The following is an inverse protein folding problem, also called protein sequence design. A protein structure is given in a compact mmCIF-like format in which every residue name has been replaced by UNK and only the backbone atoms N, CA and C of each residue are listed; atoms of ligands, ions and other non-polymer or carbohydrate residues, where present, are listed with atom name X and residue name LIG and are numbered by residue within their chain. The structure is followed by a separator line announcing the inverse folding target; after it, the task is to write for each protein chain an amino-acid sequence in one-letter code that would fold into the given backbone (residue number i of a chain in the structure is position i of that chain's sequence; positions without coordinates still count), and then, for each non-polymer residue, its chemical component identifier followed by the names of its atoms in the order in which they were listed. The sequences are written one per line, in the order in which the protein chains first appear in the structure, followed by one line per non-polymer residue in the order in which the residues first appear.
data_IF_600853816603
#
_entry.id   IF_600853816603
#
_cell.length_a   1.000
_cell.length_b   1.000
_cell.length_c   1.000
_cell.angle_alpha   90.00
_cell.angle_beta   90.00
_cell.angle_gamma   90.00
#
_symmetry.space_group_name_H-M   'P 1'
#
loop_
_entity.id
_entity.type
_entity.pdbx_description
1 polymer ?
#
# COMPACT_ATOMS: atom_id res chain seq x y z
N UNK A 1 4.65 -7.54 26.94
CA UNK A 1 3.70 -6.31 26.78
C UNK A 1 2.73 -7.16 25.86
N UNK A 2 1.34 -6.69 26.21
CA UNK A 2 0.41 -7.00 25.48
C UNK A 2 0.36 -6.24 24.22
N UNK A 3 0.83 -6.48 23.08
CA UNK A 3 0.60 -5.45 21.78
C UNK A 3 -0.44 -4.50 21.03
N UNK A 4 -0.47 -3.27 21.05
CA UNK A 4 -1.36 -2.35 20.61
C UNK A 4 -1.84 -2.45 19.78
N UNK A 5 -1.54 -3.08 18.54
CA UNK A 5 -1.95 -3.35 17.40
C UNK A 5 -0.87 -4.51 16.56
N UNK A 6 -1.03 -5.27 15.57
CA UNK A 6 -0.21 -6.09 15.00
C UNK A 6 0.41 -5.00 14.16
N UNK A 7 1.55 -5.19 13.33
CA UNK A 7 2.63 -4.97 12.61
C UNK A 7 3.13 -5.74 12.08
N UNK A 8 3.70 -4.79 10.87
CA UNK A 8 3.88 -5.55 9.50
C UNK A 8 5.62 -6.68 9.80
N UNK A 9 5.79 -6.11 11.17
CA UNK A 9 7.57 -6.99 11.44
C UNK A 9 7.06 -8.23 11.78
N UNK A 10 5.96 -8.46 12.74
CA UNK A 10 4.93 -9.32 13.59
C UNK A 10 4.64 -9.77 12.07
N UNK A 11 3.98 -9.26 11.63
CA UNK A 11 3.19 -10.45 9.83
C UNK A 11 4.40 -10.87 8.69
N UNK A 12 5.62 -10.48 9.16
CA UNK A 12 6.72 -11.36 8.59
C UNK A 12 7.52 -11.87 9.38
N UNK A 13 7.72 -11.69 10.57
CA UNK A 13 7.64 -13.11 11.25
C UNK A 13 7.79 -14.29 11.54
N UNK A 14 6.15 -14.36 10.81
CA UNK A 14 5.51 -15.75 10.37
C UNK A 14 6.38 -16.47 8.86
N UNK A 15 7.19 -15.88 8.89
CA UNK A 15 8.08 -16.48 7.28
C UNK A 15 9.68 -16.45 6.90
N UNK A 16 9.89 -14.69 8.36
CA UNK A 16 11.61 -14.74 8.30
C UNK A 16 11.97 -15.35 9.68
N UNK A 17 12.76 -15.78 10.02
CA UNK A 17 13.53 -15.43 11.32
C UNK A 17 14.50 -14.11 12.01
N UNK A 18 14.58 -13.64 10.66
CA UNK A 18 15.50 -11.71 10.67
C UNK A 18 14.89 -10.85 10.50
N UNK A 19 15.30 -9.93 10.53
CA UNK A 19 14.85 -8.49 9.42
C UNK A 19 15.33 -8.31 8.44
N UNK A 20 13.90 -8.32 7.31
CA UNK A 20 13.90 -8.11 6.48
C UNK A 20 13.44 -6.69 5.89
N UNK A 21 14.23 -6.45 4.76
CA UNK A 21 13.50 -4.85 4.03
C UNK A 21 13.41 -4.94 2.78
N UNK A 22 12.31 -4.16 2.29
CA UNK A 22 11.54 -3.85 1.31
C UNK A 22 12.46 -2.84 0.21
N UNK A 23 13.04 -3.45 -0.79
CA UNK A 23 13.73 -2.62 -1.88
C UNK A 23 12.97 -2.14 -2.79
N UNK A 24 12.21 -1.10 -3.27
CA UNK A 24 11.90 -0.95 -4.02
C UNK A 24 12.42 -0.69 -5.21
N UNK A 25 11.95 -1.22 -6.68
CA UNK A 25 12.18 -1.71 -8.04
C UNK A 25 11.17 -0.78 -8.80
N UNK A 26 11.51 0.01 -10.10
CA UNK A 26 10.78 0.66 -11.08
C UNK A 26 10.94 -0.38 -11.92
N UNK A 27 10.14 -0.97 -12.48
CA UNK A 27 10.34 -1.71 -13.60
C UNK A 27 9.63 -1.34 -15.12
N UNK A 28 9.43 -0.36 -14.89
CA UNK A 28 9.16 0.76 -16.52
C UNK A 28 7.70 0.06 -16.77
N UNK A 29 6.77 -0.34 -15.63
CA UNK A 29 5.37 -0.18 -16.14
C UNK A 29 4.75 0.59 -16.36
N UNK A 30 3.74 1.06 -16.63
CA UNK A 30 2.64 1.70 -17.06
C UNK A 30 1.35 1.58 -16.30
N UNK A 31 0.09 2.18 -16.24
CA UNK A 31 -1.13 1.97 -15.60
C UNK A 31 -2.25 2.31 -16.52
N UNK A 32 -3.49 1.16 -16.85
CA UNK A 32 -4.36 1.25 -17.92
C UNK A 32 -5.31 2.52 -17.84
N UNK A 33 -5.35 2.90 -16.38
CA UNK A 33 -5.80 4.32 -16.52
C UNK A 33 -5.01 5.33 -16.87
N UNK A 34 -3.77 5.34 -17.63
CA UNK A 34 -3.25 6.47 -18.16
C UNK A 34 -2.83 6.44 -19.29
N UNK A 35 -2.91 5.23 -20.20
CA UNK A 35 -2.75 4.65 -21.10
C UNK A 35 -3.78 4.47 -22.23
N UNK A 36 -4.92 4.95 -21.79
CA UNK A 36 -6.28 4.88 -22.41
C UNK A 36 -6.86 3.81 -22.51
N UNK A 37 -6.94 2.57 -21.97
CA UNK A 37 -7.35 1.11 -21.89
C UNK A 37 -8.41 1.29 -20.76
N UNK A 38 -8.34 2.15 -19.93
CA UNK A 38 -9.14 1.78 -18.93
C UNK A 38 -9.66 4.15 -18.74
N UNK A 39 -8.86 4.52 -18.59
CA UNK A 39 -9.15 6.14 -18.31
C UNK A 39 -7.46 6.71 -19.05
N UNK A 40 -7.39 8.11 -19.16
CA UNK A 40 -6.59 9.17 -19.16
C UNK A 40 -6.48 9.61 -18.05
N UNK A 41 -5.11 9.94 -17.91
CA UNK A 41 -4.39 10.81 -17.28
C UNK A 41 -4.07 10.08 -15.24
N UNK A 42 -4.73 9.02 -15.31
CA UNK A 42 -4.63 8.71 -14.01
C UNK A 42 -5.74 9.12 -13.02
N UNK A 43 -5.65 8.04 -11.63
CA UNK A 43 -6.15 8.90 -10.66
C UNK A 43 -5.78 10.48 -10.45
N UNK A 44 -7.11 10.94 -9.90
CA UNK A 44 -7.02 12.73 -9.68
C UNK A 44 -5.54 12.80 -8.55
N UNK A 45 -5.12 11.69 -7.30
CA UNK A 45 -4.33 12.25 -6.44
C UNK A 45 -2.92 11.41 -7.32
N UNK A 46 -2.53 10.64 -7.94
CA UNK A 46 -1.57 10.05 -8.63
C UNK A 46 -0.26 10.80 -8.91
N UNK A 47 0.60 11.05 -8.40
CA UNK A 47 2.08 11.39 -8.86
C UNK A 47 3.23 10.39 -8.92
N UNK A 48 3.27 9.74 -9.89
CA UNK A 48 4.44 8.88 -9.50
C UNK A 48 5.67 8.97 -9.11
N UNK A 49 5.85 10.31 -9.21
CA UNK A 49 7.64 10.60 -9.05
C UNK A 49 7.94 10.42 -7.67
N UNK A 50 6.27 10.68 -6.59
CA UNK A 50 6.79 10.14 -5.45
C UNK A 50 6.97 9.15 -4.95
N UNK A 51 7.54 8.48 -5.75
CA UNK A 51 7.36 6.84 -4.92
C UNK A 51 9.03 6.20 -5.42
N UNK A 52 9.82 6.82 -6.53
CA UNK A 52 11.53 6.69 -6.95
C UNK A 52 12.70 7.07 -5.99
N UNK A 53 12.67 6.16 -5.14
CA UNK A 53 14.06 6.52 -4.17
C UNK A 53 15.70 6.83 -5.78
N UNK A 54 16.34 6.95 -4.88
CA UNK A 54 17.47 7.74 -5.91
C UNK A 54 18.27 6.69 -6.66
N UNK A 55 18.37 5.33 -6.17
CA UNK A 55 18.89 4.04 -6.77
C UNK A 55 17.90 2.61 -7.65
N UNK A 56 16.72 3.79 -7.87
CA UNK A 56 15.88 3.02 -8.61
C UNK A 56 15.76 3.91 -9.78
N UNK A 57 16.82 3.96 -10.65
CA UNK A 57 16.73 4.78 -11.86
C UNK A 57 15.91 4.23 -12.99
N UNK A 58 15.34 4.27 -14.00
CA UNK A 58 14.78 4.26 -14.94
C UNK A 58 15.68 3.15 -16.14
N UNK A 59 16.56 3.57 -15.58
CA UNK A 59 17.85 3.28 -16.83
C UNK A 59 18.59 1.78 -16.65
N UNK A 60 18.60 1.27 -15.02
CA UNK A 60 18.99 0.07 -14.82
C UNK A 60 18.02 -0.99 -14.55
N UNK A 61 18.59 -2.30 -14.95
CA UNK A 61 17.95 -3.55 -14.87
C UNK A 61 17.02 -3.43 -13.65
N UNK A 62 16.13 -4.35 -13.30
CA UNK A 62 15.50 -4.87 -11.52
C UNK A 62 16.98 -5.54 -10.96
N UNK A 63 17.52 -6.44 -11.02
CA UNK A 63 18.82 -6.50 -10.26
C UNK A 63 19.94 -5.51 -10.19
N UNK A 64 20.21 -4.75 -10.92
CA UNK A 64 20.91 -3.53 -10.89
C UNK A 64 20.44 -2.45 -9.43
N UNK A 65 19.18 -2.59 -9.45
CA UNK A 65 18.65 -1.44 -8.56
C UNK A 65 18.42 -2.18 -7.56
N UNK A 66 18.37 -3.57 -7.58
CA UNK A 66 18.44 -4.34 -6.11
C UNK A 66 19.34 -4.26 -5.64
N UNK A 67 20.73 -4.61 -6.14
CA UNK A 67 21.73 -4.34 -5.60
C UNK A 67 22.38 -3.15 -5.52
N UNK A 68 21.83 -2.00 -6.07
CA UNK A 68 22.23 -0.56 -5.31
C UNK A 68 21.34 -0.65 -4.18
N UNK A 69 19.67 -0.99 -3.83
CA UNK A 69 19.21 -0.70 -2.89
C UNK A 69 19.75 -1.86 -1.81
N UNK A 70 20.61 -2.73 -1.74
CA UNK A 70 21.45 -3.77 -1.25
C UNK A 70 22.54 -3.11 -0.37
N UNK A 71 23.31 -2.28 -1.08
CA UNK A 71 24.41 -1.45 -1.00
C UNK A 71 24.21 -0.36 -0.07
N UNK A 72 22.82 0.37 -0.39
CA UNK A 72 22.41 1.79 0.46
C UNK A 72 21.83 1.47 2.01
N UNK A 73 21.26 -0.17 1.84
CA UNK A 73 21.06 -0.61 3.37
C UNK A 73 22.08 -1.20 3.83
N UNK A 74 23.36 -2.04 3.49
CA UNK A 74 24.27 -2.79 4.34
C UNK A 74 25.10 -1.79 4.99
N UNK A 75 25.10 -0.74 4.92
CA UNK A 75 26.36 0.11 6.16
C UNK A 75 25.32 -0.09 7.27
N UNK A 76 24.15 0.24 7.55
CA UNK A 76 23.41 -0.19 8.38
C UNK A 76 22.90 -1.63 9.28
N UNK A 77 22.80 -2.04 8.28
CA UNK A 77 22.57 -4.25 8.65
C UNK A 77 23.39 -4.88 7.65
N UNK A 78 24.12 -5.28 7.85
CA UNK A 78 25.22 -5.94 6.81
C UNK A 78 24.77 -7.79 7.11
N UNK A 79 23.83 -7.89 8.06
CA UNK A 79 23.41 -9.53 7.49
C UNK A 79 22.02 -9.53 7.43
N UNK A 80 20.97 -8.23 6.67
CA UNK A 80 19.74 -8.04 6.46
C UNK A 80 19.28 -9.38 5.19
N UNK A 81 17.82 -9.57 4.80
CA UNK A 81 17.73 -10.43 3.77
C UNK A 81 16.70 -9.31 3.34
N UNK A 82 16.34 -9.27 1.91
CA UNK A 82 15.13 -8.12 0.86
C UNK A 82 13.96 -9.09 0.67
N UNK A 83 13.37 -7.99 0.17
CA UNK A 83 12.31 -7.79 -0.54
C UNK A 83 12.32 -7.05 -1.35
N UNK A 84 12.38 -7.91 -3.12
CA UNK A 84 11.55 -7.08 -4.38
C UNK A 84 10.49 -6.19 -3.99
N UNK A 85 10.65 -5.22 -4.22
CA UNK A 85 9.42 -3.92 -4.30
C UNK A 85 8.89 -3.49 -5.14
N UNK A 86 8.37 -4.05 -6.10
CA UNK A 86 7.49 -3.32 -7.27
C UNK A 86 6.15 -2.32 -7.40
N UNK A 87 6.70 -1.24 -6.50
CA UNK A 87 5.97 -0.91 -6.48
C UNK A 87 5.30 0.66 -7.52
N UNK A 88 5.87 1.35 -8.31
CA UNK A 88 5.43 1.99 -9.11
C UNK A 88 4.60 1.39 -10.37
N UNK A 89 3.57 2.65 -10.45
CA UNK A 89 2.35 2.07 -11.56
C UNK A 89 1.49 0.62 -11.17
N UNK A 90 1.56 -0.08 -11.87
CA UNK A 90 0.45 -1.37 -12.12
C UNK A 90 1.69 -2.87 -12.47
N UNK A 91 2.00 -3.33 -11.83
CA UNK A 91 3.54 -3.61 -11.80
C UNK A 91 3.26 -5.51 -12.09
N UNK A 92 1.50 -5.42 -12.24
CA UNK A 92 0.95 -6.56 -13.17
C UNK A 92 0.10 -6.40 -14.42
N UNK A 93 0.78 -5.79 -15.42
CA UNK A 93 -0.34 -5.11 -16.23
C UNK A 93 1.00 -4.83 -17.54
N UNK A 94 1.23 -6.31 -17.77
CA UNK A 94 1.87 -6.76 -19.16
C UNK A 94 2.15 -8.29 -19.37
N UNK A 95 2.21 -8.66 -20.66
CA UNK A 95 2.23 -10.27 -20.71
C UNK A 95 2.89 -10.80 -20.05
N UNK A 96 2.38 -12.09 -19.40
CA UNK A 96 2.71 -13.21 -18.37
C UNK A 96 4.62 -13.41 -18.26
N UNK A 97 4.89 -13.44 -19.67
CA UNK A 97 6.44 -13.53 -19.79
C UNK A 97 7.50 -12.79 -19.28
N UNK A 98 6.82 -11.59 -19.47
CA UNK A 98 7.77 -10.51 -19.53
C UNK A 98 7.58 -10.30 -17.71
N UNK A 99 6.21 -10.25 -16.73
CA UNK A 99 6.51 -10.38 -15.49
C UNK A 99 7.26 -11.56 -14.91
N UNK A 100 7.31 -12.66 -15.31
CA UNK A 100 8.11 -13.80 -15.64
C UNK A 100 9.50 -13.63 -15.32
N UNK A 101 10.09 -12.85 -16.43
CA UNK A 101 11.46 -12.45 -16.49
C UNK A 101 11.34 -11.66 -15.57
N UNK A 102 10.88 -10.55 -15.65
CA UNK A 102 11.20 -9.22 -14.13
C UNK A 102 11.23 -9.98 -13.18
N UNK A 103 10.24 -10.98 -12.62
CA UNK A 103 10.25 -11.57 -10.94
C UNK A 103 11.27 -12.68 -10.67
N UNK A 104 11.93 -13.03 -11.99
CA UNK A 104 12.73 -13.97 -11.67
C UNK A 104 14.26 -13.04 -11.82
N UNK A 105 14.06 -12.25 -12.40
CA UNK A 105 15.35 -11.70 -12.67
C UNK A 105 15.72 -10.04 -10.74
N UNK A 106 14.85 -10.31 -10.03
CA UNK A 106 14.66 -10.05 -8.70
C UNK A 106 14.76 -11.06 -8.05
N UNK A 107 14.66 -12.07 -8.33
CA UNK A 107 14.80 -13.35 -7.55
C UNK A 107 16.10 -13.83 -7.38
N UNK A 108 16.71 -13.83 -8.46
CA UNK A 108 17.81 -14.54 -8.54
C UNK A 108 19.23 -13.56 -8.03
N UNK A 109 18.82 -12.28 -7.73
CA UNK A 109 19.83 -11.45 -6.91
C UNK A 109 19.89 -11.63 -5.29
N UNK A 110 21.18 -12.36 -4.96
CA UNK A 110 21.96 -12.23 -3.39
C UNK A 110 21.04 -11.95 -2.61
N UNK A 111 19.92 -12.83 -1.67
CA UNK A 111 19.24 -12.55 -0.45
C UNK A 111 18.32 -11.62 -0.36
N UNK A 112 17.61 -11.40 -1.64
CA UNK A 112 16.32 -11.29 -2.26
C UNK A 112 15.96 -12.44 -1.62
N UNK A 113 14.49 -12.65 -1.20
CA UNK A 113 13.94 -13.85 -0.47
C UNK A 113 12.49 -13.57 -0.60
N UNK A 114 12.05 -12.79 -1.93
CA UNK A 114 10.40 -12.83 -2.17
C UNK A 114 10.55 -11.14 -2.63
N UNK A 115 8.89 -11.31 -2.99
CA UNK A 115 8.63 -10.55 -4.24
C UNK A 115 7.32 -9.28 -3.68
N UNK A 116 7.03 -8.22 -3.33
CA UNK A 116 6.33 -7.73 -3.05
C UNK A 116 5.81 -6.78 -4.13
N UNK A 117 4.36 -6.93 -4.47
CA UNK A 117 3.89 -6.40 -6.04
C UNK A 117 2.82 -5.53 -5.87
N UNK A 118 2.77 -4.68 -5.33
CA UNK A 118 2.33 -2.95 -5.79
C UNK A 118 0.98 -3.51 -7.09
N UNK A 119 0.10 -3.68 -7.06
CA UNK A 119 -1.21 -3.19 -8.52
C UNK A 119 -2.03 -2.66 -8.06
N UNK A 120 -2.71 -3.10 -9.38
CA UNK A 120 -4.20 -2.51 -9.51
C UNK A 120 -4.86 -3.95 -9.37
N UNK A 121 -6.51 -3.87 -8.75
CA UNK A 121 -7.00 -5.25 -8.84
C UNK A 121 -7.61 -5.47 -10.26
N UNK A 122 -8.30 -4.79 -10.89
CA UNK A 122 -8.49 -5.05 -12.29
C UNK A 122 -7.32 -5.65 -13.72
N UNK A 123 -6.30 -5.47 -12.61
CA UNK A 123 -4.54 -6.01 -13.83
C UNK A 123 -4.21 -7.06 -12.88
N UNK A 124 -4.96 -8.46 -12.52
CA UNK A 124 -4.63 -9.32 -12.03
C UNK A 124 -5.81 -10.78 -13.00
N UNK A 125 -4.92 -11.27 -13.78
CA UNK A 125 -5.43 -12.39 -14.28
C UNK A 125 -5.26 -13.43 -13.31
N UNK A 126 -6.10 -14.84 -13.91
CA UNK A 126 -5.90 -15.99 -12.54
C UNK A 126 -4.84 -17.05 -13.24
N UNK A 127 -4.20 -16.70 -14.46
CA UNK A 127 -2.89 -17.11 -15.04
C UNK A 127 -1.91 -16.36 -14.31
N UNK A 128 -1.96 -15.35 -14.42
CA UNK A 128 -0.78 -15.03 -13.35
C UNK A 128 -0.93 -15.31 -11.83
N UNK A 129 -2.21 -15.06 -11.07
CA UNK A 129 -2.08 -15.60 -9.59
C UNK A 129 -1.74 -17.21 -10.02
N UNK A 130 -1.81 -18.20 -10.54
CA UNK A 130 -1.39 -19.46 -10.70
C UNK A 130 0.03 -19.53 -10.63
N UNK A 131 0.85 -18.70 -11.26
CA UNK A 131 1.96 -18.27 -11.67
C UNK A 131 2.64 -18.22 -10.39
N UNK A 132 2.32 -16.73 -9.70
CA UNK A 132 2.35 -16.55 -8.39
C UNK A 132 2.28 -17.11 -7.38
N UNK A 133 1.45 -17.90 -7.12
CA UNK A 133 0.68 -19.26 -6.01
C UNK A 133 2.16 -19.96 -6.04
N UNK A 134 2.64 -20.39 -7.39
CA UNK A 134 3.49 -22.14 -7.79
C UNK A 134 4.96 -20.97 -7.22
N UNK A 135 4.81 -20.18 -7.28
CA UNK A 135 6.20 -18.85 -6.83
C UNK A 135 6.15 -18.70 -5.31
N UNK A 136 4.96 -18.77 -4.66
CA UNK A 136 4.77 -18.53 -3.48
C UNK A 136 5.08 -19.79 -2.37
N UNK A 137 5.74 -21.04 -3.27
CA UNK A 137 6.14 -22.21 -1.97
C UNK A 137 6.82 -22.21 -2.19
N UNK A 138 8.31 -21.41 -2.75
CA UNK A 138 9.55 -21.31 -2.37
C UNK A 138 10.31 -20.03 -2.33
N UNK A 139 9.46 -18.87 -2.13
CA UNK A 139 9.50 -17.59 -2.07
C UNK A 139 8.49 -17.18 -1.46
N UNK A 140 8.67 -15.79 -0.82
CA UNK A 140 7.88 -15.26 -0.38
C UNK A 140 7.02 -14.05 -1.15
N UNK A 141 5.76 -14.24 -1.58
CA UNK A 141 5.19 -13.21 -2.38
C UNK A 141 4.27 -12.69 -1.52
N UNK A 142 4.16 -11.40 -1.75
CA UNK A 142 2.54 -10.58 -1.22
C UNK A 142 2.61 -9.83 -2.13
N UNK A 143 1.11 -9.76 -2.46
CA UNK A 143 0.19 -8.85 -4.01
C UNK A 143 -0.55 -7.82 -2.48
N UNK A 144 0.01 -6.06 -2.64
CA UNK A 144 -0.24 -5.19 -2.42
C UNK A 144 -1.27 -4.52 -3.28
N UNK A 145 -2.90 -4.69 -3.35
CA UNK A 145 -3.96 -3.61 -4.60
C UNK A 145 -3.96 -2.50 -3.24
N UNK A 146 -3.73 -1.67 -4.67
CA UNK A 146 -4.39 -0.19 -4.36
C UNK A 146 -5.67 -0.05 -4.41
N UNK A 147 -6.32 -0.57 -3.37
CA UNK A 147 -8.06 -0.21 -3.20
C UNK A 147 -8.65 0.80 -3.24
N UNK A 148 -7.79 1.68 -2.16
CA UNK A 148 -7.92 3.27 -1.88
C UNK A 148 -9.26 3.92 -1.12
N UNK A 149 -10.10 3.26 -1.31
CA UNK A 149 -11.55 3.25 -0.66
C UNK A 149 -12.35 1.91 -0.85
N UNK A 150 -13.63 1.86 -0.31
CA UNK A 150 -14.76 0.98 -0.10
C UNK A 150 -15.83 1.29 -0.70
N UNK A 151 -15.66 2.60 -1.19
CA UNK A 151 -17.05 3.67 -1.05
C UNK A 151 -16.93 3.75 -2.53
N UNK A 152 -17.63 3.47 -3.82
CA UNK A 152 -17.94 3.49 -5.44
C UNK A 152 -18.37 4.94 -5.61
N UNK A 153 -18.76 5.64 -4.91
CA UNK A 153 -18.66 6.83 -5.15
C UNK A 153 -17.96 8.00 -5.20
N UNK A 154 -16.89 7.51 -3.88
CA UNK A 154 -15.57 7.79 -4.13
C UNK A 154 -14.44 7.49 -4.80
N UNK A 155 -14.59 6.03 -5.46
CA UNK A 155 -13.83 5.70 -6.16
C UNK A 155 -13.94 6.47 -7.67
N UNK A 156 -15.08 6.54 -7.88
CA UNK A 156 -15.75 7.39 -9.01
C UNK A 156 -15.03 8.62 -9.04
N UNK A 157 -15.14 9.58 -7.83
CA UNK A 157 -14.63 10.69 -7.68
C UNK A 157 -13.14 11.26 -7.88
N UNK A 158 -12.02 10.04 -7.94
CA UNK A 158 -10.84 10.24 -7.68
C UNK A 158 -10.49 9.35 -8.65
N UNK A 159 -11.50 9.01 -9.81
CA UNK A 159 -11.44 8.59 -11.14
C UNK A 159 -10.37 6.98 -10.80
N UNK A 160 -10.84 6.19 -10.16
CA UNK A 160 -9.96 5.12 -10.15
C UNK A 160 -10.36 4.31 -10.91
N UNK A 161 -11.52 4.42 -11.68
CA UNK A 161 -11.12 3.10 -13.20
C UNK A 161 -11.65 1.56 -12.82
N UNK A 162 -11.92 1.22 -11.68
CA UNK A 162 -12.78 0.53 -11.31
C UNK A 162 -13.62 0.58 -9.69
N UNK A 163 -14.82 -0.27 -9.44
CA UNK A 163 -15.13 -0.57 -8.49
C UNK A 163 -14.68 -1.25 -7.30
N UNK A 164 -15.41 -1.57 -6.08
CA UNK A 164 -14.80 -1.91 -4.75
C UNK A 164 -14.93 -3.20 -5.16
N UNK A 165 -16.22 -3.95 -6.06
CA UNK A 165 -16.36 -5.33 -6.43
C UNK A 165 -15.49 -6.14 -7.12
N UNK A 166 -14.23 -5.15 -7.82
CA UNK A 166 -13.63 -5.87 -8.49
C UNK A 166 -12.19 -5.77 -7.73
N UNK A 167 -12.10 -5.10 -6.59
CA UNK A 167 -11.33 -5.06 -5.86
C UNK A 167 -11.52 -6.46 -4.77
N UNK A 168 -12.69 -6.07 -4.74
CA UNK A 168 -13.14 -7.61 -3.29
C UNK A 168 -12.58 -8.87 -4.16
N UNK A 169 -13.23 -8.81 -5.22
CA UNK A 169 -12.34 -10.48 -6.25
C UNK A 169 -11.39 -10.66 -6.47
N UNK A 170 -10.27 -9.61 -7.05
CA UNK A 170 -9.05 -9.84 -6.78
C UNK A 170 -8.66 -10.47 -5.37
N UNK A 171 -8.69 -9.92 -4.16
CA UNK A 171 -8.50 -10.04 -3.07
C UNK A 171 -9.05 -11.51 -2.50
N UNK A 172 -10.19 -11.87 -2.46
CA UNK A 172 -10.73 -13.35 -2.81
C UNK A 172 -10.03 -14.36 -3.69
N UNK A 173 -9.86 -14.30 -4.43
CA UNK A 173 -8.78 -14.73 -5.98
C UNK A 173 -7.77 -15.27 -5.17
N UNK A 174 -7.54 -14.32 -5.03
CA UNK A 174 -5.39 -14.02 -4.57
C UNK A 174 -5.52 -15.29 -3.28
N UNK A 175 -5.99 -14.38 -2.34
CA UNK A 175 -6.02 -15.08 -0.82
C UNK A 175 -6.81 -16.96 -0.90
N UNK A 176 -7.37 -17.07 -1.92
CA UNK A 176 -7.67 -18.80 -2.28
C UNK A 176 -6.52 -19.82 -3.13
N UNK A 177 -6.01 -18.54 -3.56
CA UNK A 177 -4.35 -19.79 -3.92
C UNK A 177 -3.29 -19.56 -3.28
N UNK A 178 -3.66 -19.26 -1.98
CA UNK A 178 -2.71 -19.34 -0.23
C UNK A 178 -1.55 -18.05 -0.53
N UNK A 179 -1.98 -16.89 -1.34
CA UNK A 179 -0.93 -15.71 -1.70
C UNK A 179 -1.58 -15.04 -0.65
N UNK A 180 -0.53 -14.45 -0.06
CA UNK A 180 -0.81 -13.44 1.05
C UNK A 180 -1.00 -11.85 0.51
N UNK A 181 -2.35 -11.15 0.67
CA UNK A 181 -2.75 -10.37 0.52
C UNK A 181 -2.49 -8.58 1.19
N UNK A 182 -2.26 -7.50 0.76
CA UNK A 182 -1.95 -6.69 1.79
C UNK A 182 -2.89 -5.43 0.63
N UNK A 183 -3.31 -4.92 1.11
CA UNK A 183 -4.53 -3.38 0.59
C UNK A 183 -3.82 -2.09 1.13
N UNK A 184 -3.81 -1.20 0.07
CA UNK A 184 -3.60 0.08 0.39
C UNK A 184 -4.86 1.19 0.45
N UNK A 185 -4.90 2.01 1.59
CA UNK A 185 -6.54 3.10 1.76
C UNK A 185 -5.50 4.35 1.41
N UNK A 186 -6.59 5.50 0.82
CA UNK A 186 -6.32 6.68 1.18
C UNK A 186 -7.04 7.23 2.08
N UNK A 187 -7.09 7.65 3.34
CA UNK A 187 -7.87 8.19 4.54
C UNK A 187 -8.02 9.49 4.44
N UNK A 188 -9.26 10.25 4.18
CA UNK A 188 -9.70 11.36 4.45
C UNK A 188 -10.08 11.71 2.72
N UNK A 189 -10.16 11.20 2.02
CA UNK A 189 -10.11 11.62 0.27
C UNK A 189 -11.69 12.17 0.16
N UNK A 190 -11.71 13.33 -0.80
CA UNK A 190 -12.64 14.29 -0.79
C UNK A 190 -14.26 13.37 -1.35
N UNK A 191 -15.17 14.29 0.03
CA UNK A 191 -16.22 13.45 -0.05
C UNK A 191 -16.74 12.51 1.05
N UNK A 192 -15.36 11.98 1.78
CA UNK A 192 -15.48 11.30 2.38
C UNK A 192 -15.92 11.69 4.15
N UNK A 193 -16.91 11.78 4.67
CA UNK A 193 -17.23 11.32 5.85
C UNK A 193 -16.18 10.58 7.16
N UNK A 194 -16.26 10.85 8.68
CA UNK A 194 -15.44 10.30 9.47
C UNK A 194 -15.99 8.67 9.07
N UNK A 195 -17.59 8.61 9.73
CA UNK A 195 -18.35 7.73 9.65
C UNK A 195 -17.69 6.44 8.38
N UNK A 196 -18.02 7.34 7.39
CA UNK A 196 -17.55 6.24 6.11
C UNK A 196 -16.09 5.74 5.84
N UNK A 197 -15.19 6.96 6.72
CA UNK A 197 -13.82 5.99 6.85
C UNK A 197 -13.68 4.40 8.06
N UNK A 198 -14.12 5.11 8.74
CA UNK A 198 -14.39 4.31 9.95
C UNK A 198 -14.84 2.68 9.32
N UNK A 199 -16.12 3.10 8.83
CA UNK A 199 -16.45 2.08 7.93
C UNK A 199 -15.44 0.75 6.57
N UNK A 200 -14.41 2.06 5.86
CA UNK A 200 -13.69 0.98 6.02
C UNK A 200 -12.87 -0.38 6.07
N UNK A 201 -13.12 0.01 7.38
CA UNK A 201 -12.09 -0.70 8.29
C UNK A 201 -13.16 -2.22 8.73
N UNK A 202 -14.58 -2.05 8.71
CA UNK A 202 -14.90 -2.66 8.85
C UNK A 202 -15.50 -3.37 7.33
N UNK A 203 -15.71 -3.17 6.75
CA UNK A 203 -15.58 -3.85 5.26
C UNK A 203 -14.71 -4.22 4.92
N UNK A 204 -13.23 -4.09 5.04
CA UNK A 204 -11.86 -4.44 5.01
C UNK A 204 -11.64 -6.03 5.82
N UNK A 205 -12.50 -5.55 6.88
CA UNK A 205 -12.14 -6.72 7.96
C UNK A 205 -13.15 -8.09 7.68
N UNK A 206 -13.79 -7.93 7.03
CA UNK A 206 -14.93 -9.24 6.17
C UNK A 206 -13.76 -9.85 5.08
N UNK A 207 -13.01 -8.95 4.79
CA UNK A 207 -11.97 -9.50 3.70
C UNK A 207 -10.78 -10.64 3.63
N UNK A 208 -10.26 -11.69 3.04
CA UNK A 208 -9.00 -12.60 3.38
C UNK A 208 -7.92 -11.59 3.00
N UNK A 209 -7.51 -10.22 3.88
CA UNK A 209 -6.14 -9.69 3.60
C UNK A 209 -5.73 -9.59 5.15
N UNK A 210 -4.48 -10.01 4.85
CA UNK A 210 -2.98 -9.64 5.89
C UNK A 210 -2.85 -8.85 6.13
N UNK A 211 -2.46 -8.08 5.17
CA UNK A 211 -1.63 -6.38 5.26
C UNK A 211 -2.64 -5.35 5.09
N UNK A 212 -2.88 -4.36 5.98
CA UNK A 212 -3.33 -2.86 5.97
C UNK A 212 -1.95 -2.03 5.31
N UNK A 213 -1.89 -0.80 4.60
CA UNK A 213 -1.12 0.07 4.45
C UNK A 213 -1.79 1.59 3.95
N UNK A 214 -2.24 2.08 5.55
CA UNK A 214 -3.41 4.04 5.45
C UNK A 214 -2.01 4.70 5.08
N UNK A 215 -2.63 5.28 4.18
CA UNK A 215 -2.07 7.09 3.45
C UNK A 215 -3.09 7.79 3.99
N UNK A 216 -2.30 8.79 4.72
CA UNK A 216 -3.83 10.23 5.18
C UNK A 216 -3.25 11.26 3.42
N UNK A 217 -4.26 11.40 2.69
CA UNK A 217 -4.88 12.38 1.66
C UNK A 217 -3.46 13.46 1.72
N UNK A 218 -2.55 13.62 0.27
CA UNK A 218 -1.53 14.51 0.20
C UNK A 218 -1.97 15.19 -1.07
N UNK A 219 -2.05 16.00 -1.17
CA UNK A 219 -2.11 16.85 -2.33
C UNK A 219 -0.92 17.39 -2.51
N UNK A 220 -0.46 16.80 -3.99
CA UNK A 220 0.61 16.08 -4.29
C UNK A 220 0.74 17.42 -5.57
N UNK A 221 1.86 18.16 -6.54
CA UNK A 221 2.20 19.14 -7.21
C UNK A 221 1.87 18.19 -8.64
N UNK A 222 1.44 18.88 -9.48
CA UNK A 222 0.91 17.96 -10.82
C UNK A 222 0.10 16.77 -10.96
N UNK A 223 -1.13 16.81 -10.12
CA UNK A 223 -2.03 16.13 -9.97
C UNK A 223 -3.37 16.99 -10.65
N UNK A 224 -4.16 16.47 -10.75
CA UNK A 224 -5.85 16.80 -10.84
C UNK A 224 -6.33 17.09 -9.65
N UNK A 225 -6.13 16.54 -8.53
CA UNK A 225 -6.48 16.88 -7.41
C UNK A 225 -5.74 17.60 -6.82
N UNK A 226 -4.35 18.54 -7.15
CA UNK A 226 -3.57 19.86 -6.44
C UNK A 226 -4.56 20.40 -7.60
N UNK A 227 -4.95 20.90 -8.64
CA UNK A 227 -5.61 22.05 -9.54
C UNK A 227 -7.35 22.15 -8.83
N UNK A 228 -8.26 20.61 -8.52
CA UNK A 228 -9.18 20.67 -7.51
C UNK A 228 -8.82 21.61 -6.51
N UNK A 229 -7.86 21.40 -5.80
CA UNK A 229 -7.75 21.73 -4.29
C UNK A 229 -7.65 22.79 -4.25
N UNK A 230 -6.45 23.66 -5.75
CA UNK A 230 -6.38 25.27 -5.74
C UNK A 230 -7.40 25.97 -5.89
N UNK A 231 -8.76 25.55 -6.59
CA UNK A 231 -9.89 26.00 -7.08
C UNK A 231 -11.04 26.17 -5.88
N UNK A 232 -11.30 25.04 -5.29
CA UNK A 232 -12.40 24.77 -4.40
C UNK A 232 -11.30 24.38 -3.10
N UNK A 233 -10.51 24.95 -2.24
CA UNK A 233 -10.45 24.14 -0.56
C UNK A 233 -11.28 23.72 0.04
N UNK A 234 -12.05 24.46 0.27
CA UNK A 234 -13.60 23.98 1.14
C UNK A 234 -13.69 22.27 0.62
N UNK A 235 -13.89 22.11 -0.44
CA UNK A 235 -13.94 20.59 -0.50
C UNK A 235 -13.21 19.28 -0.51
N UNK A 236 -12.05 19.76 0.18
CA UNK A 236 -11.04 18.86 1.31
C UNK A 236 -10.82 19.18 2.49
N UNK A 237 -11.09 18.07 3.61
CA UNK A 237 -11.15 18.10 4.94
C UNK A 237 -9.79 17.43 4.61
N UNK A 238 -8.78 18.34 4.97
CA UNK A 238 -7.36 17.85 5.70
C UNK A 238 -6.69 17.52 6.72
N UNK A 239 -6.92 16.47 7.55
CA UNK A 239 -6.40 16.37 8.67
C UNK A 239 -5.28 16.71 9.39
N UNK A 240 -5.26 17.78 10.51
CA UNK A 240 -3.90 17.92 11.49
C UNK A 240 -3.87 16.87 11.46
N UNK A 241 -2.54 16.83 12.32
CA UNK A 241 -1.61 15.85 12.81
C UNK A 241 -2.30 14.92 13.86
N UNK A 242 -3.24 15.63 15.05
CA UNK A 242 -3.72 14.70 15.86
C UNK A 242 -5.11 14.49 15.86
N UNK A 243 -5.88 15.06 14.58
CA UNK A 243 -7.27 14.84 14.25
C UNK A 243 -6.83 13.45 13.72
N UNK A 244 -5.88 13.27 12.84
CA UNK A 244 -5.19 12.18 12.37
C UNK A 244 -4.90 10.89 12.93
N UNK A 245 -4.15 11.24 13.92
CA UNK A 245 -3.41 10.35 14.87
C UNK A 245 -5.54 9.82 15.75
N UNK A 246 -6.14 10.65 16.09
CA UNK A 246 -7.47 9.95 16.79
C UNK A 246 -7.75 9.22 15.84
N UNK A 247 -8.35 9.47 14.26
CA UNK A 247 -9.14 8.53 13.21
C UNK A 247 -8.54 7.50 12.90
N UNK A 248 -7.22 7.68 13.10
CA UNK A 248 -6.28 6.50 12.80
C UNK A 248 -6.38 5.39 14.11
N UNK A 249 -6.65 5.66 15.38
CA UNK A 249 -6.67 5.30 16.67
C UNK A 249 -8.23 4.18 16.45
N UNK A 250 -9.49 5.38 15.92
CA UNK A 250 -10.82 4.96 15.76
C UNK A 250 -10.99 3.62 14.73
N UNK A 251 -10.51 3.59 13.87
CA UNK A 251 -10.07 2.88 12.55
C UNK A 251 -9.41 1.39 13.42
N UNK A 252 -8.27 1.58 13.89
CA UNK A 252 -7.90 0.56 14.15
C UNK A 252 -8.48 -0.71 15.35
N UNK A 253 -9.80 0.35 16.28
CA UNK A 253 -10.40 -0.14 17.21
C UNK A 253 -12.05 -1.17 16.00
N UNK A 254 -12.01 -0.75 14.86
CA UNK A 254 -13.09 -1.57 14.54
C UNK A 254 -12.58 -2.87 13.19
N UNK A 255 -11.47 -2.36 13.19
CA UNK A 255 -10.23 -3.18 12.11
C UNK A 255 -9.65 -4.76 12.59
N UNK A 256 -9.94 -5.39 12.36
CA UNK A 256 -9.87 -7.16 12.75
C UNK A 256 -8.91 -7.20 13.16
N UNK A 257 -8.38 -7.81 14.48
CA UNK A 257 -6.97 -7.60 14.56
C UNK A 257 -5.80 -8.78 14.55
N UNK A 258 -6.54 -9.48 13.29
CA UNK A 258 -5.22 -10.26 12.98
C UNK A 258 -4.60 -10.02 11.69
N UNK A 259 -5.08 -8.60 11.21
CA UNK A 259 -4.74 -7.43 9.96
C UNK A 259 -3.41 -6.95 10.41
N UNK A 260 -2.59 -7.15 9.68
CA UNK A 260 -0.53 -6.26 10.13
C UNK A 260 -0.97 -5.14 9.33
N UNK A 261 -1.21 -3.89 10.29
CA UNK A 261 -0.76 -2.27 9.82
C UNK A 261 0.88 -2.18 9.58
N UNK A 262 0.97 -2.09 7.77
CA UNK A 262 2.39 -1.70 7.76
C UNK A 262 2.74 -0.24 8.10
N UNK A 263 1.87 0.51 7.68
CA UNK A 263 2.22 2.28 7.82
C UNK A 263 0.84 2.69 8.25
N UNK A 264 0.91 4.15 9.01
CA UNK A 264 -0.14 4.99 9.28
C UNK A 264 -0.06 5.97 8.10
N UNK A 265 1.08 6.47 7.40
CA UNK A 265 1.32 7.93 6.48
C UNK A 265 2.10 7.64 5.15
N UNK A 266 2.06 8.39 4.69
CA UNK A 266 2.52 8.15 3.42
C UNK A 266 3.29 9.31 3.61
N UNK A 267 4.82 9.84 2.81
CA UNK A 267 5.84 11.02 2.91
C UNK A 267 5.63 11.05 1.13
N UNK A 268 5.15 12.01 0.55
CA UNK A 268 5.78 12.38 -1.02
C UNK A 268 7.14 13.52 -0.76
N UNK A 269 8.04 13.55 -1.28
CA UNK A 269 9.27 14.47 -1.12
C UNK A 269 8.58 16.25 -0.86
N UNK A 270 9.02 17.00 -0.33
CA UNK A 270 8.97 18.26 0.09
C UNK A 270 8.59 19.16 -0.85
N UNK A 271 9.75 18.99 -1.87
CA UNK A 271 9.18 19.93 -3.23
C UNK A 271 7.92 19.48 -3.91
N UNK A 272 7.50 18.18 -3.80
CA UNK A 272 5.96 17.84 -4.46
C UNK A 272 4.85 18.40 -3.64
N UNK A 273 5.14 18.00 -2.39
CA UNK A 273 4.02 18.11 -1.40
C UNK A 273 3.62 19.69 -1.48
N UNK A 274 1.86 19.61 -1.42
CA UNK A 274 1.19 20.81 -1.54
C UNK A 274 0.72 21.24 0.03
N UNK A 275 0.02 19.86 0.91
CA UNK A 275 -1.16 19.94 1.97
C UNK A 275 -0.96 17.83 2.14
N UNK A 276 -0.96 18.14 3.46
CA UNK A 276 -0.60 18.79 4.82
C UNK A 276 0.49 18.24 5.01
N UNK A 277 1.74 19.59 5.26
CA UNK A 277 2.63 19.13 5.81
C UNK A 277 2.83 19.28 7.47
N UNK A 278 2.95 17.65 7.84
CA UNK A 278 3.17 17.75 9.25
C UNK A 278 4.19 18.27 9.79
N UNK A 279 5.37 18.11 9.11
CA UNK A 279 6.55 18.49 9.43
C UNK A 279 7.68 17.05 10.41
N UNK A 280 6.61 16.35 10.61
CA UNK A 280 6.67 15.02 11.52
C UNK A 280 7.01 13.80 10.66
N UNK A 281 8.13 12.72 11.01
CA UNK A 281 8.52 11.68 10.78
C UNK A 281 7.66 10.77 10.67
N UNK A 282 7.33 9.15 10.15
CA UNK A 282 6.90 8.62 10.72
C UNK A 282 7.09 7.56 11.82
N UNK A 283 7.68 7.79 12.47
CA UNK A 283 7.76 6.73 13.97
C UNK A 283 7.98 8.04 14.77
N UNK A 284 7.40 8.96 14.50
CA UNK A 284 7.03 10.50 15.42
C UNK A 284 5.63 10.23 15.74
N UNK A 285 5.06 9.68 14.49
CA UNK A 285 3.72 9.43 14.29
C UNK A 285 3.00 8.15 15.23
N UNK A 286 3.98 7.33 14.71
CA UNK A 286 3.56 5.74 15.51
C UNK A 286 3.61 6.21 16.56
N UNK A 287 4.57 6.71 17.37
CA UNK A 287 4.46 6.68 18.46
C UNK A 287 3.35 7.33 19.16
N UNK A 288 3.07 8.57 18.45
CA UNK A 288 1.49 8.97 18.60
C UNK A 288 0.28 8.18 18.78
N UNK A 289 0.55 7.40 17.92
CA UNK A 289 -0.67 6.19 18.45
C UNK A 289 -1.01 5.34 19.21
N UNK A 290 0.13 4.74 19.11
CA UNK A 290 0.69 3.99 20.41
C UNK A 290 0.01 4.71 21.43
N UNK A 291 0.85 5.83 21.96
CA UNK A 291 0.32 6.70 23.14
C UNK A 291 -1.49 6.69 23.40
N UNK A 292 -1.73 6.84 22.40
CA UNK A 292 -3.57 7.01 22.25
C UNK A 292 -3.98 5.41 22.46
N UNK A 293 -3.77 4.56 22.04
CA UNK A 293 -3.94 3.39 22.18
C UNK A 293 -4.13 2.34 23.51
N UNK A 294 -2.55 2.99 23.90
CA UNK A 294 -2.44 2.55 25.56
C UNK A 294 -3.47 2.97 26.44
N UNK A 295 -4.11 4.15 25.96
CA UNK A 295 -5.19 4.89 26.68
C UNK A 295 -6.53 4.79 26.62
N UNK A 296 -6.76 4.23 25.55
CA UNK A 296 -8.06 3.19 25.33
C UNK A 296 -7.92 1.66 25.30
N UNK A 297 -8.48 1.07 23.98
CA UNK A 297 -8.38 -0.47 23.79
C UNK A 297 -7.62 -0.78 22.33
N UNK A 298 -6.65 -1.81 22.47
CA UNK A 298 -6.20 -2.20 21.12
C UNK A 298 -6.71 -2.43 19.99
N UNK A 299 -6.23 -2.53 18.71
CA UNK A 299 -6.84 -3.08 17.68
C UNK A 299 -8.12 -4.22 17.63
N UNK A 300 -9.47 -3.98 16.73
CA UNK A 300 -10.36 -5.05 16.90
C UNK A 300 -11.15 -4.34 18.62
N UNK A 301 -10.74 -3.64 19.11
CA UNK A 301 -11.56 -3.12 19.91
C UNK A 301 -12.99 -3.34 19.70
N UNK A 302 -13.57 -2.98 18.58
CA UNK A 302 -14.79 -2.86 18.37
C UNK A 302 -15.48 -3.40 17.06
N UNK A 303 -14.57 -4.50 16.94
CA UNK A 303 -14.56 -4.88 15.73
C UNK A 303 -15.96 -6.29 15.81
N UNK A 304 -17.01 -6.62 15.33
CA UNK A 304 -17.46 -7.54 15.46
C UNK A 304 -17.25 -8.65 14.04
N UNK A 305 -16.92 -10.11 14.76
CA UNK A 305 -16.81 -10.88 13.24
C UNK A 305 -18.45 -11.26 12.96
N UNK A 306 -19.20 -11.00 13.43
CA UNK A 306 -20.46 -11.39 12.45
C UNK A 306 -21.10 -10.36 12.47
N UNK A 307 -20.88 -8.65 11.71
CA UNK A 307 -21.99 -8.10 12.02
C UNK A 307 -23.44 -8.07 11.61
N UNK A 308 -24.21 -7.67 12.41
CA UNK A 308 -25.66 -7.91 12.48
C UNK A 308 -26.04 -7.35 10.92
#
# INVERSE_FOLDING_TARGET
MKHLYKDFSQFLSRYFEGKVQKLTVNAGFTCPNRDGRVGWGGCTYCNNQSFHPNYSADSRSVGQQLEAGKQFFAKKYPAMDYLAYFQAYTNTYDSLEHLQALYEEALAVDRVRGLVIGTRPDCVSDELLDYLAELHRQYFVLIEYGVESTDDETLHRIHRGHDFACAADAIQRTAARGIPVGVHLILGLPGESRAQIIRHAEVLSRLPIDVLKLHQLQIVKGTAMARQYAQQPADFHLYTIDEYVVLVVDFLHHLRPDIAVERFTSQSPKDLLIAPDWGVKNYEFVEKVKKLLAQTKGQGALWQPNGG
#
